data_IF_607495537404
#
_entry.id   IF_607495537404
#
_cell.length_a   1.000
_cell.length_b   1.000
_cell.length_c   1.000
_cell.angle_alpha   90.00
_cell.angle_beta   90.00
_cell.angle_gamma   90.00
#
_symmetry.space_group_name_H-M   'P 1'
#
loop_
_entity.id
_entity.type
_entity.pdbx_description
1 polymer ?
#
# COMPACT_ATOMS: atom_id res chain seq x y z
N UNK A 1 10.07 13.33 26.19
CA UNK A 1 10.23 13.03 24.73
C UNK A 1 9.03 12.96 23.73
N UNK A 2 7.86 12.29 24.29
CA UNK A 2 6.96 11.55 23.68
C UNK A 2 5.77 13.22 22.92
N UNK A 3 5.80 14.20 23.27
CA UNK A 3 4.84 15.49 22.27
C UNK A 3 5.71 15.65 20.97
N UNK A 4 7.05 15.00 21.05
CA UNK A 4 7.43 15.42 19.75
C UNK A 4 7.70 14.62 18.73
N UNK A 5 7.22 13.44 19.37
CA UNK A 5 7.09 11.87 18.27
C UNK A 5 5.70 12.24 18.13
N UNK A 6 4.62 12.18 19.24
CA UNK A 6 3.33 13.10 18.62
C UNK A 6 3.31 13.69 17.47
N UNK A 7 4.10 14.94 17.54
CA UNK A 7 3.49 16.34 16.64
C UNK A 7 4.55 15.84 15.51
N UNK A 8 5.61 15.01 14.92
CA UNK A 8 5.78 14.32 13.97
C UNK A 8 5.02 13.14 13.37
N UNK A 9 3.98 12.23 14.44
CA UNK A 9 3.03 11.32 13.88
C UNK A 9 1.80 12.28 13.42
N UNK A 10 1.65 13.39 13.89
CA UNK A 10 0.50 14.22 13.48
C UNK A 10 0.82 14.83 12.19
N UNK A 11 2.01 15.33 11.77
CA UNK A 11 2.58 16.04 11.01
C UNK A 11 2.84 14.90 9.63
N UNK A 12 2.20 13.76 9.90
CA UNK A 12 2.40 12.71 8.73
C UNK A 12 4.26 12.36 8.32
N UNK A 13 5.34 12.70 8.81
CA UNK A 13 6.40 12.20 9.23
C UNK A 13 6.67 11.22 9.85
N UNK A 14 6.23 9.73 9.60
CA UNK A 14 5.81 8.91 10.22
C UNK A 14 7.34 8.19 10.31
N UNK A 15 8.34 8.35 9.42
CA UNK A 15 9.53 8.07 9.96
C UNK A 15 10.56 8.08 10.72
N UNK A 16 10.16 10.30 10.81
CA UNK A 16 10.83 10.73 12.27
C UNK A 16 10.33 10.30 13.75
N UNK A 17 8.88 9.99 13.36
CA UNK A 17 7.89 9.79 14.38
C UNK A 17 8.23 8.03 15.11
N UNK A 18 8.21 7.42 14.28
CA UNK A 18 9.01 5.91 14.91
C UNK A 18 10.62 6.24 15.35
N UNK A 19 11.31 6.99 14.80
CA UNK A 19 12.54 7.34 15.79
C UNK A 19 12.43 8.01 16.74
N UNK A 20 11.61 8.83 17.16
CA UNK A 20 11.51 9.47 18.19
C UNK A 20 10.65 8.41 19.44
N UNK A 21 9.82 7.79 19.05
CA UNK A 21 8.84 6.51 20.12
C UNK A 21 10.02 5.46 20.13
N UNK A 22 10.90 5.25 19.39
CA UNK A 22 11.71 4.22 19.47
C UNK A 22 12.94 4.77 20.79
N UNK A 23 12.98 5.97 20.37
CA UNK A 23 14.14 6.49 21.67
C UNK A 23 13.54 6.93 23.28
N UNK A 24 11.91 6.99 22.49
CA UNK A 24 11.32 7.19 24.04
C UNK A 24 11.33 5.71 24.81
N UNK A 25 11.31 4.83 24.11
CA UNK A 25 10.90 3.01 24.65
C UNK A 25 12.36 3.05 25.06
N UNK A 26 13.70 3.13 24.46
CA UNK A 26 14.85 3.16 25.30
C UNK A 26 15.34 3.54 26.45
N UNK A 27 14.74 5.00 26.85
CA UNK A 27 14.83 5.62 27.79
C UNK A 27 13.62 5.14 28.63
N UNK A 28 12.80 4.33 28.49
CA UNK A 28 11.41 4.41 29.59
C UNK A 28 11.38 2.65 28.84
N UNK A 29 12.15 1.58 29.20
CA UNK A 29 11.57 0.13 28.40
C UNK A 29 10.18 -0.67 29.57
N UNK A 30 9.58 0.21 30.25
CA UNK A 30 8.26 -0.03 31.19
C UNK A 30 7.61 0.69 30.54
N UNK A 31 7.41 1.20 29.52
CA UNK A 31 6.42 1.94 29.26
C UNK A 31 6.02 1.48 27.06
N UNK A 32 5.43 0.25 27.41
CA UNK A 32 5.33 -0.52 26.01
C UNK A 32 4.35 -0.02 25.02
N UNK A 33 3.79 1.42 25.70
CA UNK A 33 2.91 2.46 24.34
C UNK A 33 4.17 2.74 23.15
N UNK A 34 4.66 2.82 23.78
CA UNK A 34 6.36 4.03 22.95
C UNK A 34 6.51 2.96 21.68
N UNK A 35 7.02 1.76 22.69
CA UNK A 35 7.26 0.53 21.32
C UNK A 35 6.35 0.10 20.40
N UNK A 36 4.85 0.06 20.86
CA UNK A 36 3.53 -0.07 19.69
C UNK A 36 3.60 0.61 18.98
N UNK A 37 3.68 2.57 19.80
CA UNK A 37 3.71 3.37 18.89
C UNK A 37 4.97 3.83 17.78
N UNK A 38 5.93 3.04 18.16
CA UNK A 38 6.58 3.01 17.06
C UNK A 38 6.44 1.97 16.04
N UNK A 39 6.25 0.59 16.05
CA UNK A 39 5.80 -0.61 15.17
C UNK A 39 4.55 0.51 14.23
N UNK A 40 3.82 1.63 14.59
CA UNK A 40 2.47 1.94 14.27
C UNK A 40 3.16 2.88 13.20
N UNK A 41 3.88 3.41 13.59
CA UNK A 41 4.74 4.49 12.32
C UNK A 41 5.56 4.10 11.61
N UNK A 42 6.33 3.07 12.11
CA UNK A 42 7.00 1.88 10.98
C UNK A 42 6.19 1.58 9.85
N UNK A 43 4.79 1.22 9.82
CA UNK A 43 3.72 0.67 9.48
C UNK A 43 3.52 1.51 7.94
N UNK A 44 3.27 2.98 8.94
CA UNK A 44 2.75 3.94 8.31
C UNK A 44 3.54 4.25 7.07
N UNK A 45 5.20 4.49 7.70
CA UNK A 45 6.43 4.70 7.03
C UNK A 45 6.63 3.91 5.60
N UNK A 46 5.93 1.99 5.66
CA UNK A 46 6.40 1.37 4.63
C UNK A 46 7.54 0.63 5.15
N UNK A 47 7.79 0.69 6.41
CA UNK A 47 9.20 -0.08 6.88
C UNK A 47 8.38 -1.42 7.29
N UNK A 48 8.27 -2.29 6.64
CA UNK A 48 7.63 -3.75 7.00
C UNK A 48 8.33 -4.40 7.70
N UNK A 49 9.36 -4.31 7.59
CA UNK A 49 10.38 -5.33 8.40
C UNK A 49 10.55 -4.87 10.16
N UNK A 50 10.98 -3.57 10.14
CA UNK A 50 10.89 -3.08 11.28
C UNK A 50 9.64 -2.43 12.42
N UNK A 51 8.50 -2.59 11.27
CA UNK A 51 7.01 -2.63 12.25
C UNK A 51 6.70 -4.30 12.63
N UNK A 52 7.58 -4.95 12.00
CA UNK A 52 7.07 -6.55 12.17
C UNK A 52 7.95 -7.18 13.59
N UNK A 53 9.11 -6.50 13.34
CA UNK A 53 10.41 -7.06 14.55
C UNK A 53 9.40 -6.37 16.33
N UNK A 54 9.13 -4.92 15.95
CA UNK A 54 8.60 -3.77 16.84
C UNK A 54 6.83 -4.67 17.75
N UNK A 55 6.42 -4.88 16.66
CA UNK A 55 4.83 -5.61 16.84
C UNK A 55 4.89 -6.66 17.76
N UNK A 56 6.13 -7.61 17.13
CA UNK A 56 6.30 -9.11 17.76
C UNK A 56 6.90 -8.99 19.20
N UNK A 57 8.18 -7.97 19.30
CA UNK A 57 8.67 -7.56 20.71
C UNK A 57 7.33 -7.17 21.47
N UNK A 58 6.71 -6.31 21.08
CA UNK A 58 5.38 -5.57 21.94
C UNK A 58 4.53 -7.30 22.23
N UNK A 59 4.20 -7.74 21.63
CA UNK A 59 3.16 -8.89 21.79
C UNK A 59 4.00 -10.14 22.35
N UNK A 60 5.85 -9.75 22.87
CA UNK A 60 6.35 -11.03 23.80
C UNK A 60 6.47 -10.11 25.09
N UNK A 61 6.63 -8.93 24.86
CA UNK A 61 6.53 -8.44 26.25
C UNK A 61 4.65 -8.09 27.19
N UNK A 62 4.20 -7.80 26.30
CA UNK A 62 3.07 -6.79 26.97
C UNK A 62 2.37 -8.32 27.78
N UNK A 63 2.01 -7.70 28.86
CA UNK A 63 0.75 -8.57 29.84
C UNK A 63 -0.42 -8.97 28.80
N UNK A 64 -0.74 -10.59 29.18
CA UNK A 64 -1.73 -10.98 28.50
C UNK A 64 -3.32 -10.26 28.35
N UNK A 65 -3.22 -9.24 29.63
CA UNK A 65 -4.22 -8.24 29.60
C UNK A 65 -4.58 -6.63 29.02
N UNK A 66 -3.12 -6.50 28.42
CA UNK A 66 -2.97 -5.22 27.86
C UNK A 66 -3.81 -4.49 26.74
N UNK A 67 -4.28 -3.65 27.04
CA UNK A 67 -5.76 -2.97 26.10
C UNK A 67 -4.91 -3.04 24.45
N UNK A 68 -4.14 -2.87 23.84
CA UNK A 68 -3.27 -2.79 22.50
C UNK A 68 -2.90 -4.16 21.95
N UNK A 69 -2.89 -5.28 23.14
CA UNK A 69 -2.50 -6.49 22.42
C UNK A 69 -3.40 -7.27 21.20
N UNK A 70 -4.38 -7.54 21.28
CA UNK A 70 -5.37 -7.90 20.00
C UNK A 70 -4.95 -6.92 18.75
N UNK A 71 -4.82 -5.68 19.12
CA UNK A 71 -4.88 -4.54 17.76
C UNK A 71 -3.47 -4.90 17.59
N UNK A 72 -2.29 -4.73 18.43
CA UNK A 72 -0.88 -5.20 18.00
C UNK A 72 -1.09 -6.82 17.02
N UNK A 73 -1.57 -8.01 17.71
CA UNK A 73 -1.85 -9.03 16.77
C UNK A 73 -2.36 -9.08 14.88
N UNK A 74 -3.01 -8.16 14.65
CA UNK A 74 -4.16 -7.90 13.77
C UNK A 74 -2.93 -6.49 12.73
N UNK A 75 -2.46 -5.81 13.45
CA UNK A 75 -1.20 -4.94 12.14
C UNK A 75 -0.14 -6.00 12.16
N UNK A 76 0.34 -7.09 12.78
CA UNK A 76 1.49 -8.05 12.47
C UNK A 76 0.81 -8.60 11.22
N UNK A 77 -0.28 -8.76 11.52
CA UNK A 77 -0.76 -9.71 10.43
C UNK A 77 -0.74 -9.29 9.15
N UNK A 78 -1.62 -7.87 9.61
CA UNK A 78 -1.42 -6.86 8.25
C UNK A 78 0.23 -6.33 7.20
N UNK A 79 1.09 -6.15 8.43
CA UNK A 79 2.37 -5.74 8.14
C UNK A 79 2.60 -6.94 6.70
N UNK A 80 3.05 -7.92 7.83
CA UNK A 80 3.02 -9.57 7.16
C UNK A 80 2.74 -9.51 6.08
N UNK A 81 1.35 -9.36 5.54
CA UNK A 81 0.56 -9.32 4.13
C UNK A 81 1.60 -8.51 3.32
N UNK A 82 1.38 -6.93 4.07
CA UNK A 82 2.16 -5.73 3.41
C UNK A 82 3.22 -6.39 2.86
N UNK A 83 4.68 -7.19 3.35
CA UNK A 83 5.44 -7.08 3.06
C UNK A 83 5.69 -8.43 2.27
N UNK A 84 5.01 -9.30 2.02
CA UNK A 84 4.96 -10.52 1.29
C UNK A 84 4.47 -9.77 -0.13
N UNK A 85 3.57 -8.78 -0.03
CA UNK A 85 3.14 -8.43 -1.28
C UNK A 85 3.82 -6.92 -1.97
N UNK A 86 5.10 -6.55 -1.37
CA UNK A 86 5.89 -5.95 -1.83
C UNK A 86 7.35 -6.84 -1.76
N UNK A 87 7.40 -7.83 -1.82
CA UNK A 87 8.71 -8.77 -1.82
C UNK A 87 8.79 -8.72 -3.35
N UNK A 88 10.06 -8.81 -3.76
CA UNK A 88 10.22 -8.23 -5.47
C UNK A 88 10.11 -9.42 -5.56
N UNK A 89 9.55 -10.04 -7.08
CA UNK A 89 8.98 -11.22 -7.62
C UNK A 89 10.04 -11.79 -7.57
N UNK A 90 9.94 -13.06 -7.23
CA UNK A 90 11.79 -13.98 -7.14
C UNK A 90 11.89 -13.65 -8.66
N UNK A 91 12.74 -13.11 -8.64
CA UNK A 91 13.99 -13.31 -9.98
C UNK A 91 13.75 -14.23 -11.06
N UNK A 92 13.01 -14.13 -12.24
CA UNK A 92 13.03 -15.16 -13.22
C UNK A 92 14.23 -16.01 -13.11
N UNK A 93 14.84 -17.04 -12.71
CA UNK A 93 15.83 -17.50 -12.62
C UNK A 93 16.36 -17.42 -14.17
N UNK A 94 17.67 -17.01 -14.60
CA UNK A 94 17.71 -16.20 -15.53
C UNK A 94 18.17 -17.48 -15.79
N UNK A 95 17.46 -18.16 -17.40
CA UNK A 95 18.11 -19.66 -17.69
C UNK A 95 19.45 -19.71 -17.95
N UNK A 96 19.70 -20.83 -17.21
CA UNK A 96 21.57 -21.12 -16.60
C UNK A 96 22.41 -20.71 -18.04
N UNK A 97 23.40 -19.40 -18.28
CA UNK A 97 24.01 -19.18 -18.75
C UNK A 97 24.36 -20.40 -19.77
N UNK A 98 23.55 -20.56 -21.31
CA UNK A 98 23.99 -21.60 -21.88
C UNK A 98 25.58 -21.70 -22.41
N UNK A 99 26.30 -22.54 -21.74
CA UNK A 99 27.87 -22.73 -22.13
C UNK A 99 27.53 -22.34 -23.31
N UNK A 100 27.84 -21.00 -24.43
CA UNK A 100 27.86 -21.40 -25.38
C UNK A 100 29.36 -22.08 -25.41
N UNK A 101 29.29 -23.12 -26.36
CA UNK A 101 30.71 -24.18 -26.60
C UNK A 101 31.79 -23.10 -27.74
N UNK A 102 32.53 -22.86 -26.20
CA UNK A 102 33.45 -21.86 -27.39
C UNK A 102 33.78 -22.25 -28.27
N UNK A 103 33.67 -21.38 -29.16
CA UNK A 103 34.52 -21.59 -30.66
C UNK A 103 35.69 -21.60 -30.95
N UNK A 104 36.06 -22.40 -32.02
CA UNK A 104 37.47 -22.85 -31.69
C UNK A 104 37.87 -21.73 -32.54
N UNK A 105 38.87 -20.99 -32.18
CA UNK A 105 39.31 -19.96 -32.80
C UNK A 105 39.35 -20.05 -33.96
N UNK A 106 38.63 -19.34 -34.66
CA UNK A 106 38.48 -18.92 -36.15
C UNK A 106 38.95 -17.76 -36.33
N UNK A 107 40.49 -17.82 -37.54
CA UNK A 107 41.30 -16.66 -37.72
C UNK A 107 40.73 -15.83 -38.42
N UNK A 108 40.40 -14.19 -37.85
CA UNK A 108 40.23 -13.37 -38.65
C UNK A 108 40.44 -13.51 -40.19
N UNK A 109 39.13 -13.04 -41.19
CA UNK A 109 39.37 -12.69 -42.42
C UNK A 109 39.17 -11.30 -42.32
N UNK A 110 39.42 -10.26 -43.21
CA UNK A 110 39.15 -8.99 -43.27
C UNK A 110 38.09 -8.41 -43.39
N UNK A 111 37.97 -7.28 -42.53
CA UNK A 111 35.99 -6.46 -42.88
C UNK A 111 36.04 -6.31 -44.28
N UNK A 112 34.47 -6.48 -44.21
CA UNK A 112 34.51 -5.75 -45.44
C UNK A 112 33.78 -4.49 -45.33
N UNK A 113 33.23 -3.45 -45.79
CA UNK A 113 32.73 -2.46 -45.82
C UNK A 113 31.66 -1.90 -46.03
N UNK A 114 30.98 -1.42 -44.88
CA UNK A 114 29.30 -1.16 -44.64
C UNK A 114 28.63 -0.73 -45.67
N UNK A 115 27.55 -1.16 -46.30
CA UNK A 115 26.31 -0.65 -47.06
C UNK A 115 25.58 0.07 -46.29
N UNK A 116 24.98 1.40 -45.88
CA UNK A 116 23.56 1.87 -45.91
C UNK A 116 22.67 1.37 -46.00
N UNK A 117 21.90 0.76 -45.50
CA UNK A 117 19.80 0.00 -45.31
C UNK A 117 19.21 1.34 -45.02
N UNK A 118 17.88 1.60 -46.24
CA UNK A 118 17.59 3.00 -45.84
C UNK A 118 16.15 2.81 -44.58
N UNK A 119 15.94 3.79 -44.60
CA UNK A 119 14.76 4.35 -43.11
C UNK A 119 13.54 3.99 -43.56
N UNK A 120 13.11 2.64 -42.86
CA UNK A 120 11.83 2.68 -42.83
C UNK A 120 11.11 3.41 -41.63
N UNK A 121 10.31 4.26 -42.64
CA UNK A 121 9.44 5.20 -41.81
C UNK A 121 8.37 3.88 -41.06
N UNK A 122 8.12 3.75 -39.90
CA UNK A 122 7.10 3.28 -39.35
C UNK A 122 5.71 3.88 -39.19
N UNK A 123 4.68 3.93 -39.80
CA UNK A 123 3.38 4.47 -39.65
C UNK A 123 3.45 4.94 -38.34
N UNK A 124 2.66 6.38 -37.80
CA UNK A 124 1.82 5.99 -36.91
C UNK A 124 0.64 5.93 -37.07
N UNK A 125 0.22 4.90 -36.29
CA UNK A 125 -1.18 4.35 -35.93
C UNK A 125 -1.77 5.39 -35.12
N UNK A 126 -2.83 5.94 -36.31
CA UNK A 126 -3.50 7.56 -35.56
C UNK A 126 -5.21 6.99 -35.50
N UNK A 127 -4.56 5.97 -34.61
CA UNK A 127 -6.29 5.08 -34.17
C UNK A 127 -6.45 5.03 -32.71
N UNK A 128 -6.32 5.52 -31.30
CA UNK A 128 -6.29 5.51 -30.04
C UNK A 128 -6.18 6.63 -29.30
N UNK A 129 -7.21 7.77 -29.32
CA UNK A 129 -7.64 8.62 -28.64
C UNK A 129 -8.81 8.63 -28.17
N UNK A 130 -9.67 7.33 -27.88
CA UNK A 130 -11.11 7.75 -27.56
C UNK A 130 -11.43 7.01 -25.93
N UNK A 131 -10.28 6.32 -25.61
CA UNK A 131 -10.77 5.84 -23.89
C UNK A 131 -9.71 5.75 -23.18
N UNK A 132 -9.18 7.00 -23.18
CA UNK A 132 -8.63 7.90 -21.86
C UNK A 132 -9.19 8.58 -20.93
N UNK A 133 -10.45 8.94 -21.37
CA UNK A 133 -11.63 9.94 -20.79
C UNK A 133 -12.36 8.79 -19.36
N UNK A 134 -12.21 7.96 -20.36
CA UNK A 134 -13.22 6.82 -19.42
C UNK A 134 -12.43 5.75 -17.44
N UNK A 135 -11.27 5.73 -18.20
CA UNK A 135 -10.53 5.33 -17.06
C UNK A 135 -9.34 5.73 -16.17
N UNK A 136 -9.71 7.86 -16.15
CA UNK A 136 -9.10 8.98 -15.85
C UNK A 136 -10.45 8.98 -14.18
N UNK A 137 -11.53 8.97 -15.01
CA UNK A 137 -12.52 9.02 -13.77
C UNK A 137 -12.59 8.72 -12.55
N UNK A 138 -12.36 7.44 -12.47
CA UNK A 138 -12.06 6.42 -10.99
C UNK A 138 -10.96 6.39 -10.55
N UNK A 139 -9.81 7.16 -10.94
CA UNK A 139 -8.95 7.27 -10.21
C UNK A 139 -8.57 8.95 -9.56
N UNK A 140 -9.65 9.64 -10.03
CA UNK A 140 -9.85 11.07 -9.36
C UNK A 140 -11.19 10.93 -8.22
N UNK A 141 -11.88 10.05 -8.86
CA UNK A 141 -12.97 9.53 -7.78
C UNK A 141 -12.15 8.80 -6.24
N UNK A 142 -11.36 8.02 -6.33
CA UNK A 142 -10.79 7.32 -5.44
C UNK A 142 -9.97 8.20 -4.47
N UNK A 143 -9.80 9.33 -4.88
CA UNK A 143 -8.53 10.60 -4.72
C UNK A 143 -9.54 11.34 -2.94
N UNK A 144 -10.69 11.34 -3.97
CA UNK A 144 -11.73 12.67 -2.93
C UNK A 144 -12.20 11.18 -1.52
N UNK A 145 -12.40 10.13 -1.73
CA UNK A 145 -12.74 9.41 -0.61
C UNK A 145 -11.20 8.98 0.50
N UNK A 146 -10.32 9.08 0.07
CA UNK A 146 -9.27 9.34 0.78
C UNK A 146 -8.44 10.32 1.76
N UNK A 147 -8.75 11.81 0.75
CA UNK A 147 -8.81 12.71 1.11
C UNK A 147 -9.84 13.28 2.30
N UNK A 148 -10.95 12.87 1.96
CA UNK A 148 -12.25 13.14 3.33
C UNK A 148 -11.75 11.92 4.49
N UNK A 149 -11.39 10.73 4.38
CA UNK A 149 -10.95 9.72 5.11
C UNK A 149 -9.45 10.30 6.72
N UNK A 150 -8.87 10.58 5.21
CA UNK A 150 -7.76 11.43 6.29
C UNK A 150 -7.94 12.42 7.28
N UNK A 151 -8.93 13.40 6.84
CA UNK A 151 -9.39 14.40 7.37
C UNK A 151 -10.26 14.84 8.76
N UNK A 152 -10.92 13.24 8.78
CA UNK A 152 -11.73 12.99 9.75
C UNK A 152 -11.00 11.64 10.20
N UNK A 153 -9.92 11.25 10.53
CA UNK A 153 -8.85 10.56 11.32
C UNK A 153 -8.46 11.83 12.24
N UNK A 154 -7.72 13.34 12.00
CA UNK A 154 -6.94 13.92 12.51
C UNK A 154 -7.94 14.97 13.46
N UNK A 155 -9.72 14.97 13.24
CA UNK A 155 -10.34 14.93 14.14
C UNK A 155 -10.45 13.94 15.09
N UNK A 156 -10.61 13.12 15.34
CA UNK A 156 -10.30 12.16 16.21
C UNK A 156 -9.22 12.14 16.85
N UNK A 157 -7.82 12.07 16.29
CA UNK A 157 -6.78 12.63 16.97
C UNK A 157 -6.81 13.80 17.57
N UNK A 158 -7.61 14.68 16.80
CA UNK A 158 -7.28 16.26 18.05
C UNK A 158 -8.60 15.92 19.49
N UNK A 159 -9.43 15.01 19.04
CA UNK A 159 -10.33 14.90 19.95
C UNK A 159 -9.81 13.71 20.99
N UNK A 160 -9.39 12.45 21.06
CA UNK A 160 -8.13 12.01 21.84
C UNK A 160 -7.26 12.93 22.54
N UNK A 161 -6.94 13.88 21.73
CA UNK A 161 -5.74 14.71 22.31
C UNK A 161 -5.98 15.30 23.62
N UNK A 162 -7.43 15.59 23.36
CA UNK A 162 -7.83 16.40 24.69
C UNK A 162 -8.25 15.53 25.64
N UNK A 163 -7.60 14.71 26.20
CA UNK A 163 -7.89 14.22 27.23
C UNK A 163 -7.34 14.71 28.36
N UNK A 164 -7.44 15.70 29.74
CA UNK A 164 -7.10 15.71 30.79
C UNK A 164 -7.39 14.75 31.52
N UNK A 165 -6.13 14.04 32.26
CA UNK A 165 -6.63 13.34 33.44
C UNK A 165 -6.81 11.62 32.88
N UNK A 166 -7.25 11.14 31.32
CA UNK A 166 -6.99 9.66 31.40
C UNK A 166 -8.79 9.61 31.17
N UNK A 167 -9.66 10.21 31.01
CA UNK A 167 -11.24 10.24 31.33
C UNK A 167 -11.41 11.00 29.87
N UNK A 168 -12.38 10.86 28.58
CA UNK A 168 -13.04 11.48 28.03
C UNK A 168 -14.43 12.03 28.62
N UNK A 169 -14.11 12.93 29.38
CA UNK A 169 -15.52 13.82 30.34
C UNK A 169 -16.28 13.92 29.08
N UNK A 170 -17.73 13.28 28.96
CA UNK A 170 -19.08 13.81 28.50
C UNK A 170 -18.94 13.08 27.21
N UNK A 171 -18.49 12.36 26.67
CA UNK A 171 -18.59 10.99 25.61
C UNK A 171 -19.33 9.37 26.07
N UNK A 172 -20.63 9.42 26.32
CA UNK A 172 -20.99 7.94 26.92
C UNK A 172 -20.31 6.88 26.02
N UNK A 173 -19.77 5.94 26.35
CA UNK A 173 -18.87 4.81 25.83
C UNK A 173 -19.68 4.12 24.38
N UNK A 174 -21.31 4.47 24.84
CA UNK A 174 -21.65 3.45 23.33
C UNK A 174 -21.82 4.69 22.66
N UNK A 175 -21.68 5.71 22.70
CA UNK A 175 -21.63 6.48 21.58
C UNK A 175 -19.80 6.40 20.87
N UNK A 176 -18.80 6.38 21.68
CA UNK A 176 -17.71 6.09 21.22
C UNK A 176 -17.72 4.91 20.13
N UNK A 177 -18.60 3.72 20.85
CA UNK A 177 -18.04 2.84 19.98
C UNK A 177 -19.44 2.83 19.09
N UNK A 178 -20.17 2.92 19.35
CA UNK A 178 -21.08 3.32 17.47
C UNK A 178 -20.42 4.22 16.73
N UNK A 179 -20.11 4.71 17.06
CA UNK A 179 -18.70 6.17 15.88
C UNK A 179 -17.76 5.26 15.34
N UNK A 180 -16.94 4.57 16.43
CA UNK A 180 -16.15 4.17 15.79
C UNK A 180 -16.09 2.97 15.11
N UNK A 181 -17.70 1.80 15.15
CA UNK A 181 -17.99 0.56 14.38
C UNK A 181 -18.31 1.94 12.99
N UNK A 182 -18.50 2.83 12.66
CA UNK A 182 -19.12 3.69 11.84
C UNK A 182 -17.68 3.89 10.82
N UNK A 183 -16.82 4.24 11.54
CA UNK A 183 -15.25 4.62 11.34
C UNK A 183 -14.40 3.23 10.34
N UNK A 184 -14.51 2.51 11.30
CA UNK A 184 -14.13 0.97 10.43
C UNK A 184 -15.49 0.92 9.42
N UNK A 185 -16.61 0.88 9.66
CA UNK A 185 -17.20 0.11 8.42
C UNK A 185 -16.75 1.15 6.88
N UNK A 186 -16.62 2.35 7.17
CA UNK A 186 -15.91 3.01 6.26
C UNK A 186 -14.84 2.86 5.94
N UNK A 187 -13.58 2.76 6.54
CA UNK A 187 -11.87 2.92 6.51
C UNK A 187 -12.32 0.96 5.49
N UNK A 188 -12.66 0.19 5.98
CA UNK A 188 -13.32 -1.12 5.37
C UNK A 188 -13.51 -0.91 3.96
N UNK A 189 -14.85 -0.29 3.68
CA UNK A 189 -15.13 -0.03 2.76
C UNK A 189 -13.96 0.60 1.47
N UNK A 190 -13.75 1.59 2.33
CA UNK A 190 -12.74 2.61 1.38
C UNK A 190 -11.83 1.53 1.10
N UNK A 191 -10.74 0.99 1.81
CA UNK A 191 -9.85 -0.32 1.52
C UNK A 191 -10.64 -0.84 0.20
N UNK A 192 -11.57 -2.01 0.29
CA UNK A 192 -12.21 -2.31 -0.61
C UNK A 192 -12.31 -2.84 -1.81
N UNK A 193 -12.66 -0.58 -1.83
CA UNK A 193 -12.76 -0.13 -3.54
C UNK A 193 -11.48 0.72 -3.43
N UNK A 194 -10.65 0.59 -2.64
CA UNK A 194 -9.14 0.50 -3.38
C UNK A 194 -8.39 -1.12 -4.26
N UNK A 195 -8.55 -1.59 -3.96
CA UNK A 195 -7.49 -3.17 -3.89
C UNK A 195 -8.61 -3.83 -5.07
N UNK A 196 -10.20 -3.50 -5.10
CA UNK A 196 -10.64 -3.61 -6.67
C UNK A 196 -10.51 -2.61 -7.65
N UNK A 197 -9.94 -1.73 -7.45
CA UNK A 197 -9.42 -0.36 -8.52
C UNK A 197 -8.12 -1.01 -8.82
N UNK A 198 -7.30 -1.23 -8.59
CA UNK A 198 -6.21 -1.79 -8.59
C UNK A 198 -5.78 -3.17 -9.42
N UNK A 199 -6.82 -4.08 -8.99
CA UNK A 199 -7.24 -5.26 -9.80
C UNK A 199 -7.32 -5.57 -11.09
N UNK A 200 -8.64 -4.33 -11.32
CA UNK A 200 -9.00 -3.83 -12.12
C UNK A 200 -8.28 -3.06 -13.86
N UNK A 201 -7.50 -1.88 -12.79
CA UNK A 201 -6.12 -1.46 -13.44
C UNK A 201 -5.44 -2.25 -14.52
N UNK A 202 -5.26 -3.09 -13.44
CA UNK A 202 -4.05 -3.83 -14.01
C UNK A 202 -4.20 -5.31 -14.80
N UNK A 203 -5.87 -5.69 -14.65
CA UNK A 203 -6.46 -6.49 -15.54
C UNK A 203 -6.67 -5.55 -17.16
N UNK A 204 -7.13 -4.55 -16.96
CA UNK A 204 -7.51 -3.91 -17.92
C UNK A 204 -6.20 -3.33 -18.91
N UNK A 205 -4.90 -2.80 -18.13
CA UNK A 205 -3.58 -2.34 -18.65
C UNK A 205 -2.66 -3.86 -19.69
N UNK A 206 -3.48 -5.48 -18.82
CA UNK A 206 -2.86 -6.27 -19.99
C UNK A 206 -3.72 -6.71 -20.70
N UNK A 207 -5.45 -6.33 -20.67
CA UNK A 207 -5.90 -6.64 -21.83
C UNK A 207 -5.91 -5.64 -23.18
N UNK A 208 -5.60 -4.35 -22.54
CA UNK A 208 -5.31 -3.27 -23.66
C UNK A 208 -3.98 -3.76 -24.61
N UNK A 209 -3.04 -4.26 -23.92
CA UNK A 209 -1.68 -4.61 -24.35
C UNK A 209 -1.30 -5.91 -25.19
N UNK A 210 -2.61 -6.83 -24.76
CA UNK A 210 -2.65 -8.64 -25.39
C UNK A 210 -3.64 -8.28 -26.16
N UNK A 211 -4.66 -7.93 -26.24
CA UNK A 211 -6.04 -7.85 -27.24
C UNK A 211 -6.90 -6.24 -27.73
N UNK A 212 -6.07 -5.75 -28.62
CA UNK A 212 -6.59 -4.25 -28.79
C UNK A 212 -7.82 -3.87 -29.60
N UNK A 213 -8.49 -5.20 -29.54
CA UNK A 213 -9.65 -5.69 -29.88
C UNK A 213 -10.66 -5.89 -29.41
N UNK A 214 -10.59 -5.85 -27.78
CA UNK A 214 -11.06 -6.76 -26.76
C UNK A 214 -12.38 -5.98 -26.56
N UNK A 215 -13.26 -5.82 -26.02
CA UNK A 215 -14.74 -4.86 -25.88
C UNK A 215 -14.92 -5.21 -24.20
N UNK A 216 -14.22 -4.68 -23.76
CA UNK A 216 -14.96 -4.76 -22.04
C UNK A 216 -15.71 -4.04 -21.44
N UNK A 217 -16.33 -4.72 -20.59
CA UNK A 217 -18.09 -4.02 -20.03
C UNK A 217 -17.68 -4.44 -18.83
N UNK A 218 -17.97 -3.26 -17.59
CA UNK A 218 -18.28 -3.31 -16.25
C UNK A 218 -18.97 -2.89 -16.14
N UNK A 219 -19.87 -3.51 -15.31
CA UNK A 219 -20.88 -3.21 -14.73
C UNK A 219 -21.13 -3.58 -12.96
N UNK A 220 -22.01 -2.77 -12.28
CA UNK A 220 -22.15 -3.03 -10.97
C UNK A 220 -23.48 -4.47 -10.59
N UNK A 221 -22.58 -5.37 -9.88
CA UNK A 221 -23.57 -5.96 -9.38
C UNK A 221 -24.38 -5.71 -9.01
N UNK A 222 -25.91 -6.36 -8.81
CA UNK A 222 -27.28 -6.28 -8.75
C UNK A 222 -27.82 -5.96 -7.23
N UNK A 223 -26.71 -6.43 -5.90
CA UNK A 223 -26.57 -6.33 -4.96
C UNK A 223 -25.79 -4.88 -4.25
N UNK A 224 -25.16 -5.09 -5.10
CA UNK A 224 -24.16 -3.31 -4.82
C UNK A 224 -23.02 -3.62 -4.32
N UNK A 225 -22.42 -4.66 -4.12
CA UNK A 225 -21.50 -5.21 -3.52
C UNK A 225 -20.61 -5.88 -4.56
N UNK A 226 -19.86 -5.56 -5.61
CA UNK A 226 -18.77 -6.09 -6.51
C UNK A 226 -19.51 -5.40 -7.96
N UNK A 227 -18.21 -5.21 -8.78
CA UNK A 227 -18.13 -5.07 -10.01
C UNK A 227 -18.12 -6.41 -10.76
N UNK A 228 -18.75 -6.63 -12.18
CA UNK A 228 -18.67 -7.68 -13.04
C UNK A 228 -17.51 -6.83 -14.56
N UNK A 229 -16.70 -8.03 -14.75
CA UNK A 229 -15.81 -7.68 -15.72
C UNK A 229 -16.33 -8.72 -16.35
N UNK A 230 -16.60 -8.00 -17.66
CA UNK A 230 -17.20 -9.18 -19.06
C UNK A 230 -16.20 -8.36 -20.03
N UNK A 231 -15.24 -9.21 -20.72
CA UNK A 231 -14.61 -9.46 -21.93
C UNK A 231 -14.93 -9.95 -23.30
N UNK A 232 -15.12 -9.49 -24.37
CA UNK A 232 -15.61 -9.89 -25.50
C UNK A 232 -14.45 -10.00 -26.73
N UNK A 233 -14.67 -10.78 -27.15
CA UNK A 233 -13.19 -10.97 -28.20
C UNK A 233 -13.90 -11.29 -29.63
#
# INVERSE_FOLDING_TARGET
MSQRALDAYLAGDFARAALLYAQAWRTWPGELLYLYNAARAEQRAGQFEAAERDYQQFIDEAPPDHVELDKARQHLAEVRAARKASAPAPAKALPAPTVEPRPAATRAAPASPLRPGPAGSSARSTGGVVLLVGGAGLAIGGGVVLAGAAADQTVLDAKLAQTQNGAIVGVDHATATAEQARINTRLYTGWALLAGGAVAGVVGGVLLATAPRAQVTVAPWPNGSGLTLAARF
#
